data_IF_396762143217
#
_entry.id   IF_396762143217
#
_cell.length_a   1.000
_cell.length_b   1.000
_cell.length_c   1.000
_cell.angle_alpha   90.00
_cell.angle_beta   90.00
_cell.angle_gamma   90.00
#
_symmetry.space_group_name_H-M   'P 1'
#
loop_
_entity.id
_entity.type
_entity.pdbx_description
1 polymer ?
#
# COMPACT_ATOMS: atom_id res chain seq x y z
N UNK A 1 -6.67 -14.32 -14.96
CA UNK A 1 -7.19 -13.40 -13.89
C UNK A 1 -8.33 -13.26 -13.13
N UNK A 2 -8.47 -13.71 -12.20
CA UNK A 2 -9.91 -13.53 -11.03
C UNK A 2 -10.83 -12.50 -11.18
N UNK A 3 -11.74 -12.55 -11.51
CA UNK A 3 -13.03 -11.59 -11.55
C UNK A 3 -12.73 -9.84 -11.01
N UNK A 4 -12.27 -10.62 -9.49
CA UNK A 4 -11.84 -9.19 -8.22
C UNK A 4 -10.52 -8.49 -8.38
N UNK A 5 -9.47 -9.22 -8.96
CA UNK A 5 -8.22 -8.98 -9.20
C UNK A 5 -8.76 -7.86 -10.29
N UNK A 6 -9.52 -7.88 -11.64
CA UNK A 6 -9.47 -7.29 -12.60
C UNK A 6 -10.23 -5.75 -12.17
N UNK A 7 -11.18 -6.11 -11.51
CA UNK A 7 -12.07 -5.12 -10.89
C UNK A 7 -11.06 -4.07 -10.25
N UNK A 8 -10.44 -4.62 -9.32
CA UNK A 8 -9.39 -3.39 -8.15
C UNK A 8 -8.37 -2.85 -9.16
N UNK A 9 -7.91 -3.77 -10.57
CA UNK A 9 -6.85 -3.00 -11.20
C UNK A 9 -7.99 -1.93 -11.85
N UNK A 10 -8.94 -2.33 -12.33
CA UNK A 10 -9.44 -0.79 -13.40
C UNK A 10 -10.30 -0.21 -12.42
N UNK A 11 -10.30 -0.15 -11.02
CA UNK A 11 -10.75 1.09 -10.07
C UNK A 11 -9.63 1.65 -9.88
N UNK A 12 -8.43 1.72 -9.75
CA UNK A 12 -7.24 1.94 -9.72
C UNK A 12 -7.05 3.19 -10.33
N UNK A 13 -6.72 2.24 -12.06
CA UNK A 13 -6.55 3.09 -13.34
C UNK A 13 -7.57 3.87 -13.27
N UNK A 14 -8.92 3.82 -13.18
CA UNK A 14 -10.10 4.97 -13.22
C UNK A 14 -10.04 6.02 -12.14
N UNK A 15 -9.53 5.96 -11.21
CA UNK A 15 -8.81 6.92 -10.15
C UNK A 15 -7.61 7.45 -10.38
N UNK A 16 -6.88 6.99 -10.97
CA UNK A 16 -5.69 7.55 -11.59
C UNK A 16 -5.92 8.76 -13.15
N UNK A 17 -6.96 8.09 -13.61
CA UNK A 17 -7.42 8.46 -15.15
C UNK A 17 -8.34 10.35 -14.74
N UNK A 18 -8.86 9.78 -13.59
CA UNK A 18 -9.82 11.12 -13.24
C UNK A 18 -9.21 12.03 -12.46
N UNK A 19 -8.15 11.74 -11.95
CA UNK A 19 -7.15 13.07 -10.74
C UNK A 19 -7.99 12.15 -9.57
N UNK A 20 -8.79 11.72 -9.00
CA UNK A 20 -9.08 11.26 -7.86
C UNK A 20 -7.97 10.61 -7.14
N UNK A 21 -7.06 10.15 -7.53
CA UNK A 21 -5.55 9.32 -7.13
C UNK A 21 -4.88 10.07 -7.63
N UNK A 22 -3.28 10.71 -7.07
CA UNK A 22 -2.47 11.30 -7.57
C UNK A 22 -0.97 10.09 -7.03
N UNK A 23 -0.21 9.83 -7.67
CA UNK A 23 0.83 8.83 -7.36
C UNK A 23 2.28 9.07 -8.14
N UNK A 24 2.46 10.64 -7.79
CA UNK A 24 3.18 11.42 -8.72
C UNK A 24 4.52 12.19 -7.54
N UNK A 25 5.37 12.60 -8.12
CA UNK A 25 6.29 13.12 -7.60
C UNK A 25 5.89 14.44 -6.71
N UNK A 26 5.33 14.36 -5.93
CA UNK A 26 4.77 16.04 -5.10
C UNK A 26 3.37 15.80 -4.38
N UNK A 27 3.19 14.57 -4.95
CA UNK A 27 1.92 13.95 -4.59
C UNK A 27 1.56 14.21 -2.99
N UNK A 28 1.04 14.28 -2.24
CA UNK A 28 0.44 14.47 -0.96
C UNK A 28 0.84 12.73 -0.44
N UNK A 29 1.33 12.45 0.56
CA UNK A 29 1.40 10.67 0.66
C UNK A 29 0.45 10.29 1.92
N UNK A 30 -0.17 11.36 2.72
CA UNK A 30 -1.32 10.70 3.51
C UNK A 30 -2.62 11.17 2.76
N UNK A 31 -2.75 11.97 2.20
CA UNK A 31 -3.86 11.75 0.96
C UNK A 31 -4.20 11.06 -0.29
N UNK A 32 -2.45 10.09 -0.51
CA UNK A 32 -2.61 9.40 -1.46
C UNK A 32 -3.19 8.00 -0.53
N UNK A 33 -2.80 7.92 0.69
CA UNK A 33 -2.95 6.55 1.67
C UNK A 33 -4.45 6.78 1.78
N UNK A 34 -4.92 7.61 1.91
CA UNK A 34 -6.28 7.79 2.34
C UNK A 34 -7.25 7.13 0.76
N UNK A 35 -7.08 7.71 -0.17
CA UNK A 35 -7.67 7.47 -1.56
C UNK A 35 -7.23 5.99 -2.03
N UNK A 36 -5.90 5.50 -1.69
CA UNK A 36 -5.97 4.23 -1.85
C UNK A 36 -6.78 3.43 -1.10
N UNK A 37 -6.98 3.42 0.23
CA UNK A 37 -7.38 2.75 1.23
C UNK A 37 -9.15 2.73 1.24
N UNK A 38 -9.45 3.69 -0.07
CA UNK A 38 -11.70 3.67 -0.36
C UNK A 38 -11.41 2.85 -1.82
N UNK A 39 -10.03 2.21 -1.90
CA UNK A 39 -9.72 1.22 -3.27
C UNK A 39 -10.95 -0.08 -3.16
N UNK A 40 -11.37 -0.97 -3.24
CA UNK A 40 -12.05 -2.29 -3.41
C UNK A 40 -10.89 -3.01 -3.80
N UNK A 41 -10.55 -3.99 -2.68
CA UNK A 41 -9.36 -4.61 -2.63
C UNK A 41 -8.34 -4.21 -2.73
N UNK A 42 -7.98 -3.31 -2.23
CA UNK A 42 -6.25 -2.49 -1.83
C UNK A 42 -6.46 -2.87 -0.13
N UNK A 43 -5.25 -3.30 0.11
CA UNK A 43 -5.34 -3.38 2.10
C UNK A 43 -4.49 -2.58 2.27
N UNK A 44 -3.98 -2.49 3.29
CA UNK A 44 -3.22 -1.77 4.28
C UNK A 44 -1.61 -2.26 3.97
N UNK A 45 -1.72 -3.38 3.56
CA UNK A 45 -0.37 -3.76 3.09
C UNK A 45 0.30 -3.03 1.94
N UNK A 46 -0.55 -3.22 0.67
CA UNK A 46 -0.84 -2.09 -0.40
C UNK A 46 -0.49 -1.52 -0.61
N UNK A 47 -1.34 -0.49 0.35
CA UNK A 47 -1.14 1.06 0.82
C UNK A 47 0.09 1.33 0.90
N UNK A 48 1.00 0.83 1.78
CA UNK A 48 1.96 1.20 2.30
C UNK A 48 3.32 0.89 1.54
N UNK A 49 2.17 -0.75 0.69
CA UNK A 49 3.97 -0.91 -0.55
C UNK A 49 3.94 0.14 -1.47
N UNK A 50 2.70 1.31 -1.85
CA UNK A 50 3.14 1.28 -2.61
C UNK A 50 3.63 3.23 -2.26
N UNK A 51 3.11 3.48 -1.10
CA UNK A 51 3.62 4.85 -0.48
C UNK A 51 5.35 4.67 -0.73
N UNK A 52 5.77 3.33 0.05
CA UNK A 52 7.20 2.96 -0.36
C UNK A 52 8.07 2.72 -1.63
N UNK A 53 7.28 1.91 -2.79
CA UNK A 53 7.83 1.85 -3.89
C UNK A 53 7.45 3.19 -4.99
N UNK A 54 6.39 3.64 -5.12
CA UNK A 54 5.81 4.66 -5.91
C UNK A 54 5.58 6.28 -5.47
N UNK A 55 5.72 6.60 -4.14
CA UNK A 55 6.00 7.95 -3.93
C UNK A 55 7.25 8.03 -2.93
N UNK A 56 8.37 7.07 -2.79
CA UNK A 56 9.04 6.80 -2.59
C UNK A 56 9.47 7.41 -0.62
N UNK A 57 8.28 7.08 -0.36
CA UNK A 57 7.98 7.39 1.23
C UNK A 57 9.03 6.80 2.19
N UNK A 58 10.09 7.40 2.59
CA UNK A 58 11.14 6.59 3.84
C UNK A 58 10.51 5.99 4.94
N UNK A 59 9.84 6.51 5.18
CA UNK A 59 8.78 6.12 6.52
C UNK A 59 7.85 4.84 6.20
N UNK A 60 6.87 4.39 5.23
CA UNK A 60 6.57 3.89 4.55
C UNK A 60 7.16 2.10 5.54
N UNK A 61 5.67 1.46 6.09
CA UNK A 61 6.02 0.63 6.70
C UNK A 61 4.99 -0.53 6.39
N UNK A 62 5.27 -1.54 6.07
CA UNK A 62 4.11 -2.93 5.69
C UNK A 62 4.17 -3.80 7.26
N UNK A 63 3.60 -3.84 8.72
CA UNK A 63 3.88 -4.51 9.71
C UNK A 63 3.90 -5.91 9.38
N UNK A 64 2.63 -6.02 8.65
CA UNK A 64 2.07 -7.93 8.16
C UNK A 64 3.13 -8.36 7.82
N UNK A 65 3.90 -7.43 6.73
CA UNK A 65 4.92 -8.12 6.01
C UNK A 65 5.63 -9.89 6.20
N UNK A 66 5.28 -10.82 5.18
CA UNK A 66 5.91 -12.12 5.85
C UNK A 66 7.59 -12.23 5.92
N UNK A 67 7.98 -11.34 4.92
CA UNK A 67 9.51 -11.28 4.60
C UNK A 67 9.87 -10.54 6.15
N UNK A 68 9.60 -9.02 6.48
CA UNK A 68 9.77 -8.99 7.56
C UNK A 68 9.04 -9.44 9.00
N UNK A 69 8.47 -10.10 9.03
CA UNK A 69 8.01 -10.28 10.35
C UNK A 69 9.08 -11.89 10.79
N UNK A 70 9.76 -12.66 9.19
CA UNK A 70 10.68 -13.28 9.56
C UNK A 70 12.01 -13.15 9.63
N UNK A 71 12.60 -11.99 9.03
CA UNK A 71 13.68 -11.35 9.18
C UNK A 71 13.39 -10.57 10.79
N UNK A 72 12.62 -10.29 11.61
CA UNK A 72 12.55 -9.62 12.85
C UNK A 72 12.50 -11.09 14.20
N UNK A 73 11.54 -11.85 13.56
CA UNK A 73 11.81 -13.31 14.18
C UNK A 73 13.59 -14.12 14.11
N UNK A 74 14.02 -13.44 12.99
CA UNK A 74 15.66 -13.83 12.58
C UNK A 74 16.46 -13.47 13.54
N UNK A 75 16.39 -11.79 13.78
CA UNK A 75 17.08 -10.99 14.66
C UNK A 75 16.90 -10.70 16.38
N UNK A 76 15.88 -12.11 17.01
CA UNK A 76 15.14 -11.70 17.97
C UNK A 76 14.70 -10.68 18.76
N UNK A 77 13.45 -9.80 17.27
CA UNK A 77 12.69 -8.52 17.70
C UNK A 77 11.70 -8.71 17.52
N UNK A 78 10.74 -8.06 17.96
CA UNK A 78 9.47 -8.43 18.15
C UNK A 78 8.05 -8.61 16.23
N UNK A 79 7.96 -10.11 16.57
CA UNK A 79 7.43 -9.96 14.98
C UNK A 79 6.04 -10.09 14.84
N UNK A 80 5.12 -9.95 16.10
CA UNK A 80 3.32 -9.18 15.84
C UNK A 80 3.63 -7.95 15.78
N UNK A 81 2.73 -7.61 14.67
CA UNK A 81 1.97 -6.48 14.59
C UNK A 81 1.58 -6.44 15.97
N UNK A 82 1.37 -4.89 16.26
CA UNK A 82 0.17 -3.80 17.37
C UNK A 82 -0.70 -4.62 17.35
N UNK A 83 -1.80 -5.03 17.74
CA UNK A 83 -3.37 -4.87 17.34
C UNK A 83 -3.96 -3.90 16.77
#
# INVERSE_FOLDING_TARGET
MPRTRRATLTGVVAALTDGTLHLDVGSDRDEARARLAELPGIGPWTVECIAMRALGDPDAFTPTDLGLRRAAAGLGMPATPPP
#
